data_IF_851016543260
#
_entry.id   IF_851016543260
#
_cell.length_a   1.000
_cell.length_b   1.000
_cell.length_c   1.000
_cell.angle_alpha   90.00
_cell.angle_beta   90.00
_cell.angle_gamma   90.00
#
_symmetry.space_group_name_H-M   'P 1'
#
loop_
_entity.id
_entity.type
_entity.pdbx_description
1 polymer ?
#
# COMPACT_ATOMS: atom_id res chain seq x y z
N UNK A 1 -5.40 0.81 11.50
CA UNK A 1 -5.41 0.48 9.93
C UNK A 1 -4.39 1.93 9.70
N UNK A 2 -4.17 1.21 8.77
CA UNK A 2 -3.16 2.56 8.07
C UNK A 2 -3.88 2.84 6.03
N UNK A 3 -3.47 4.17 5.88
CA UNK A 3 -4.25 4.40 4.62
C UNK A 3 -3.04 4.91 4.61
N UNK A 4 -1.98 4.26 3.18
CA UNK A 4 -1.16 4.78 2.72
C UNK A 4 -1.61 5.59 1.11
N UNK A 5 -1.07 6.46 0.90
CA UNK A 5 -1.15 7.54 -0.27
C UNK A 5 0.44 7.90 -1.03
N UNK A 6 -0.40 7.41 -2.28
CA UNK A 6 1.58 7.51 -3.16
C UNK A 6 0.72 8.58 -4.29
N UNK A 7 1.77 9.67 -4.30
CA UNK A 7 1.96 10.79 -4.72
C UNK A 7 2.91 10.28 -6.39
N UNK A 8 2.32 10.36 -7.24
CA UNK A 8 3.90 10.01 -8.43
C UNK A 8 4.70 11.23 -8.68
N UNK A 9 5.77 11.52 -8.33
CA UNK A 9 6.76 12.77 -8.57
C UNK A 9 7.71 12.58 -9.65
N UNK A 10 7.46 11.59 -10.56
CA UNK A 10 8.24 10.83 -11.96
C UNK A 10 7.07 11.21 -12.70
N UNK A 11 7.71 11.27 -14.31
CA UNK A 11 6.96 11.34 -15.33
C UNK A 11 6.28 9.63 -15.35
N UNK A 12 5.22 9.44 -16.58
CA UNK A 12 4.73 7.93 -16.12
C UNK A 12 5.73 7.05 -16.81
N UNK A 13 6.20 7.36 -17.64
CA UNK A 13 7.02 6.38 -18.30
C UNK A 13 8.22 6.11 -17.29
N UNK A 14 9.36 6.76 -16.23
CA UNK A 14 9.92 6.43 -15.39
C UNK A 14 8.90 5.18 -14.26
N UNK A 15 7.47 5.57 -13.77
CA UNK A 15 6.67 4.77 -13.53
C UNK A 15 6.50 3.48 -14.06
N UNK A 16 6.01 3.19 -14.94
CA UNK A 16 5.78 2.36 -15.67
C UNK A 16 7.43 1.12 -15.70
N UNK A 17 8.76 1.80 -15.76
CA UNK A 17 9.77 1.64 -15.95
C UNK A 17 10.20 0.45 -14.98
N UNK A 18 9.36 1.06 -13.70
CA UNK A 18 9.43 0.07 -12.15
C UNK A 18 8.07 -0.61 -12.57
N UNK A 19 6.94 -0.71 -13.13
CA UNK A 19 5.75 -1.08 -12.51
C UNK A 19 5.88 -2.36 -12.17
N UNK A 20 6.31 -2.99 -12.56
CA UNK A 20 6.35 -4.95 -12.66
C UNK A 20 7.07 -4.92 -10.71
N UNK A 21 8.05 -4.70 -10.59
CA UNK A 21 8.89 -4.61 -9.25
C UNK A 21 8.06 -4.48 -8.06
N UNK A 22 7.51 -3.08 -8.50
CA UNK A 22 6.58 -2.33 -7.51
C UNK A 22 5.35 -3.01 -7.17
N UNK A 23 4.65 -3.63 -7.98
CA UNK A 23 3.10 -4.67 -7.99
C UNK A 23 4.00 -6.23 -7.78
N UNK A 24 5.29 -6.26 -7.53
CA UNK A 24 5.53 -7.97 -6.99
C UNK A 24 5.65 -7.61 -5.38
N UNK A 25 6.52 -6.44 -4.94
CA UNK A 25 6.12 -5.91 -3.29
C UNK A 25 5.01 -5.78 -2.81
N UNK A 26 3.90 -5.36 -3.89
CA UNK A 26 2.63 -5.21 -3.16
C UNK A 26 1.90 -6.39 -3.10
N UNK A 27 2.15 -7.32 -3.90
CA UNK A 27 1.60 -8.81 -4.11
C UNK A 27 1.88 -9.08 -2.63
N UNK A 28 3.64 -8.91 -2.50
CA UNK A 28 3.90 -9.84 -1.62
C UNK A 28 3.47 -9.62 -0.06
N UNK A 29 2.81 -8.14 0.08
CA UNK A 29 2.06 -7.90 1.45
C UNK A 29 0.71 -7.90 1.12
N UNK A 30 0.37 -8.43 0.03
CA UNK A 30 -0.93 -8.53 0.28
C UNK A 30 -1.53 -10.21 0.21
N UNK A 31 -0.37 -10.88 -0.04
CA UNK A 31 -0.53 -12.19 0.23
C UNK A 31 -0.98 -12.64 1.54
N UNK A 32 0.40 -11.65 2.23
CA UNK A 32 0.56 -11.91 3.63
C UNK A 32 -0.18 -11.17 4.79
N UNK A 33 -1.51 -10.57 3.67
CA UNK A 33 -2.62 -10.24 4.98
C UNK A 33 -2.36 -8.71 5.51
N UNK A 34 -0.92 -8.01 5.08
CA UNK A 34 -0.54 -6.80 5.37
C UNK A 34 -1.53 -6.07 4.55
N UNK A 35 -1.33 -5.78 3.29
CA UNK A 35 -1.90 -4.95 2.37
C UNK A 35 -3.34 -5.58 1.97
N UNK A 36 -4.46 -5.32 2.35
CA UNK A 36 -5.96 -5.57 1.95
C UNK A 36 -6.57 -4.95 0.83
N UNK A 37 -6.29 -3.62 0.18
CA UNK A 37 -7.26 -3.43 -0.91
C UNK A 37 -5.73 -2.19 -1.12
N UNK A 38 -5.16 -2.56 -2.42
CA UNK A 38 -4.54 -1.64 -3.48
C UNK A 38 -4.98 -1.21 -4.31
N UNK A 39 -4.78 0.08 -5.28
CA UNK A 39 -4.58 0.03 -6.38
C UNK A 39 -4.84 1.73 -7.26
N UNK A 40 -4.49 2.29 -8.34
CA UNK A 40 -4.02 3.03 -8.56
C UNK A 40 -5.32 4.27 -8.59
N UNK A 41 -5.04 5.34 -8.70
CA UNK A 41 -5.78 6.56 -8.47
C UNK A 41 -6.51 6.88 -10.20
N UNK A 42 -7.75 7.24 -10.10
CA UNK A 42 -8.27 8.05 -11.40
C UNK A 42 -8.54 9.11 -11.29
N UNK A 43 -7.81 9.89 -12.00
CA UNK A 43 -6.79 9.89 -13.08
C UNK A 43 -5.35 9.22 -12.33
N UNK A 44 -4.49 8.84 -13.32
CA UNK A 44 -3.34 7.45 -12.92
C UNK A 44 -1.83 8.65 -12.26
N UNK A 45 -2.70 9.64 -11.10
CA UNK A 45 -1.18 10.11 -10.59
C UNK A 45 -1.13 9.39 -9.68
N UNK A 46 -0.89 8.52 -8.76
CA UNK A 46 -0.67 7.89 -7.94
C UNK A 46 -1.22 6.68 -7.80
N UNK A 47 -1.54 5.82 -6.62
CA UNK A 47 -2.25 4.63 -6.02
C UNK A 47 -2.52 4.49 -4.19
N UNK A 48 -3.40 4.27 -3.70
CA UNK A 48 -3.85 4.00 -2.22
C UNK A 48 -3.59 2.34 -2.23
N UNK A 49 -3.12 2.49 -0.54
CA UNK A 49 -2.83 1.20 -0.28
C UNK A 49 -3.88 1.16 1.49
N UNK A 50 -4.96 0.14 1.73
CA UNK A 50 -5.36 0.04 2.74
C UNK A 50 -4.69 -1.16 3.35
N UNK A 51 -3.82 -0.83 4.78
CA UNK A 51 -3.19 -2.16 5.35
C UNK A 51 -3.14 -2.31 6.53
N UNK A 52 -3.22 -3.58 7.29
CA UNK A 52 -3.75 -3.87 8.76
C UNK A 52 -2.12 -4.21 9.44
N UNK A 53 -1.26 -3.50 8.75
CA UNK A 53 0.50 -3.80 9.49
C UNK A 53 -0.23 -3.18 10.92
N UNK A 54 1.33 -3.73 11.65
CA UNK A 54 0.89 -3.92 13.57
C UNK A 54 1.18 -2.90 13.96
N UNK A 55 1.91 -1.72 13.25
CA UNK A 55 2.45 -0.92 13.84
C UNK A 55 2.92 0.11 12.56
N UNK A 56 3.32 1.93 12.79
CA UNK A 56 3.49 2.46 11.71
C UNK A 56 4.66 2.21 11.45
N UNK A 57 5.89 1.63 12.75
CA UNK A 57 7.56 1.42 11.92
C UNK A 57 7.60 -0.22 11.27
N UNK A 58 6.40 -0.87 11.39
CA UNK A 58 6.15 -2.00 10.30
C UNK A 58 5.92 -0.92 8.71
N UNK A 59 5.07 -0.34 8.54
CA UNK A 59 4.85 0.11 7.61
C UNK A 59 5.85 0.78 6.78
N UNK A 60 6.98 1.62 7.69
CA UNK A 60 7.39 2.51 7.06
C UNK A 60 8.90 1.37 6.42
N UNK A 61 9.11 0.33 7.18
CA UNK A 61 10.18 -0.71 6.99
C UNK A 61 9.96 -1.28 5.56
N UNK A 62 8.46 -1.57 5.25
CA UNK A 62 7.29 -2.12 4.45
C UNK A 62 8.24 -1.14 3.36
N UNK A 63 7.57 0.29 3.04
CA UNK A 63 7.76 1.40 2.41
C UNK A 63 9.00 1.58 1.64
N UNK A 64 10.14 1.12 2.33
CA UNK A 64 11.17 1.43 2.02
C UNK A 64 11.99 0.04 0.86
N UNK A 65 11.11 -0.72 0.90
CA UNK A 65 11.77 -1.68 0.38
C UNK A 65 10.68 -1.80 -1.18
N UNK A 66 10.24 -0.79 -1.16
CA UNK A 66 9.22 -0.70 -2.47
C UNK A 66 10.53 0.09 -3.62
N UNK A 67 10.39 -0.35 -4.80
CA UNK A 67 11.49 0.48 -5.55
C UNK A 67 10.84 1.93 -6.34
N UNK A 68 9.37 2.09 -5.88
CA UNK A 68 9.29 3.60 -6.12
C UNK A 68 9.55 4.27 -4.91
N UNK A 69 9.86 3.74 -3.64
CA UNK A 69 10.44 4.57 -2.65
C UNK A 69 12.51 4.75 -2.64
N UNK A 70 12.66 3.57 -3.56
CA UNK A 70 13.93 3.23 -3.97
C UNK A 70 14.65 4.51 -4.58
N UNK A 71 13.77 4.65 -5.71
CA UNK A 71 14.10 5.78 -6.88
C UNK A 71 13.43 7.01 -6.94
N UNK A 72 12.59 7.05 -5.72
CA UNK A 72 12.06 8.49 -5.60
C UNK A 72 11.29 8.52 -6.69
N UNK A 73 10.21 7.72 -6.94
CA UNK A 73 9.31 7.96 -8.05
C UNK A 73 7.91 8.46 -7.70
N UNK A 74 7.38 8.52 -6.09
CA UNK A 74 6.83 8.92 -5.56
C UNK A 74 6.87 9.12 -3.98
N UNK A 75 6.12 10.38 -3.64
CA UNK A 75 5.88 10.49 -2.23
C UNK A 75 4.81 10.06 -1.58
N UNK A 76 5.03 9.33 -0.32
CA UNK A 76 3.94 8.19 0.70
C UNK A 76 4.11 8.57 1.59
N UNK A 77 2.30 8.90 2.17
CA UNK A 77 2.11 9.72 3.12
C UNK A 77 1.18 8.37 3.66
N UNK A 78 1.41 8.51 4.84
CA UNK A 78 0.89 7.21 5.99
C UNK A 78 -0.11 8.33 7.04
N UNK A 79 -1.16 7.53 6.85
CA UNK A 79 -2.53 7.71 8.04
C UNK A 79 -2.85 6.61 8.28
N UNK A 80 -2.73 6.69 10.36
CA UNK A 80 -3.13 5.82 10.95
C UNK A 80 -4.67 6.52 11.23
N UNK A 81 -5.52 5.37 11.62
CA UNK A 81 -6.84 5.65 11.89
C UNK A 81 -7.38 4.17 12.39
N UNK A 82 -8.33 4.30 13.73
CA UNK A 82 -9.21 3.40 13.87
C UNK A 82 -10.16 2.94 13.26
N UNK A 83 -10.77 1.52 13.54
CA UNK A 83 -12.09 0.92 12.55
C UNK A 83 -13.02 0.88 13.67
N UNK A 84 -13.79 1.84 14.15
CA UNK A 84 -14.97 1.27 15.70
C UNK A 84 -15.71 0.77 14.78
N UNK A 85 -16.08 1.18 13.37
CA UNK A 85 -17.56 0.26 12.82
C UNK A 85 -16.33 0.14 11.30
N UNK A 86 -16.93 -1.48 11.53
CA UNK A 86 -16.88 -2.19 10.22
C UNK A 86 -17.64 -3.45 9.78
N UNK A 87 -17.55 -4.04 9.05
CA UNK A 87 -18.34 -5.13 8.77
C UNK A 87 -17.94 -6.27 9.47
N UNK A 88 -18.50 -7.34 9.67
CA UNK A 88 -17.71 -8.72 9.82
C UNK A 88 -16.84 -9.46 8.88
N UNK A 89 -17.33 -8.88 7.70
CA UNK A 89 -16.31 -9.88 6.80
C UNK A 89 -14.83 -8.86 6.65
N UNK A 90 -14.81 -8.20 6.74
CA UNK A 90 -13.71 -7.02 7.28
C UNK A 90 -12.43 -8.12 8.55
N UNK A 91 -13.60 -7.95 9.44
CA UNK A 91 -12.61 -9.06 10.86
C UNK A 91 -12.20 -10.53 10.49
N UNK A 92 -13.15 -11.23 10.05
CA UNK A 92 -13.01 -12.68 9.12
C UNK A 92 -11.99 -12.31 8.74
N UNK A 93 -11.74 -11.89 7.56
CA UNK A 93 -9.96 -11.80 6.74
C UNK A 93 -8.99 -11.25 7.70
N UNK A 94 -9.04 -10.68 8.95
CA UNK A 94 -7.89 -9.93 9.76
C UNK A 94 -7.60 -11.12 10.46
N UNK A 95 -8.70 -12.02 11.29
CA UNK A 95 -8.15 -12.58 11.70
C UNK A 95 -8.14 -14.54 10.87
N UNK A 96 -8.02 -14.29 9.48
CA UNK A 96 -7.72 -15.23 9.16
C UNK A 96 -9.04 -16.26 8.68
N UNK A 97 -9.90 -15.95 9.36
CA UNK A 97 -10.71 -17.03 9.10
C UNK A 97 -12.10 -16.27 7.90
N UNK A 98 -12.28 -16.97 7.06
CA UNK A 98 -12.63 -16.92 5.80
C UNK A 98 -14.34 -17.28 5.28
#
# INVERSE_FOLDING_TARGET
MFFIDLKYTAPLEEIDAYMEVHLKHLNKYYNEKVFVVWGPKVPRTGGVILSFANSREQIERIITEDPFYQHKLAEFSITEFLTPVHHPGLMALLDGNE
#
